data_IF_231570106260
#
_entry.id   IF_231570106260
#
_cell.length_a   1.000
_cell.length_b   1.000
_cell.length_c   1.000
_cell.angle_alpha   90.00
_cell.angle_beta   90.00
_cell.angle_gamma   90.00
#
_symmetry.space_group_name_H-M   'P 1'
#
loop_
_entity.id
_entity.type
_entity.pdbx_description
1 polymer ?
#
# COMPACT_ATOMS: atom_id res chain seq x y z
N UNK A 1 -26.40 -11.61 3.86
CA UNK A 1 -26.00 -11.89 3.33
C UNK A 1 -24.57 -10.98 2.84
N UNK A 2 -23.40 -10.93 3.38
CA UNK A 2 -22.41 -9.74 2.87
C UNK A 2 -22.19 -10.30 1.25
N UNK A 3 -21.90 -8.74 0.41
CA UNK A 3 -21.52 -9.34 -0.75
C UNK A 3 -20.41 -9.89 -0.89
N UNK A 4 -19.79 -10.12 -2.14
CA UNK A 4 -18.45 -10.66 -2.37
C UNK A 4 -17.70 -9.17 -3.16
N UNK A 5 -16.83 -9.01 -2.58
CA UNK A 5 -15.83 -8.28 -3.38
C UNK A 5 -15.90 -8.20 -5.06
N UNK A 6 -15.98 -6.89 -5.79
CA UNK A 6 -15.97 -6.62 -7.02
C UNK A 6 -14.21 -7.01 -7.18
N UNK A 7 -13.61 -7.92 -7.76
CA UNK A 7 -12.51 -7.68 -8.52
C UNK A 7 -12.49 -7.51 -9.96
N UNK A 8 -11.52 -7.61 -10.53
CA UNK A 8 -11.23 -7.56 -11.96
C UNK A 8 -10.38 -8.07 -12.33
N UNK A 9 -10.63 -9.82 -12.87
CA UNK A 9 -10.12 -11.09 -13.28
C UNK A 9 -8.14 -11.05 -14.21
N UNK A 10 -8.16 -9.25 -14.10
CA UNK A 10 -6.87 -8.68 -14.67
C UNK A 10 -6.08 -7.85 -13.76
N UNK A 11 -5.74 -6.36 -14.33
CA UNK A 11 -5.18 -5.47 -13.94
C UNK A 11 -6.35 -4.61 -13.43
N UNK A 12 -5.97 -4.07 -12.07
CA UNK A 12 -7.06 -3.47 -11.57
C UNK A 12 -6.78 -2.81 -10.16
N UNK A 13 -7.50 -1.27 -10.02
CA UNK A 13 -6.87 0.01 -9.21
C UNK A 13 -7.87 -0.17 -8.24
N UNK A 14 -7.34 -0.31 -6.90
CA UNK A 14 -8.27 -0.55 -5.77
C UNK A 14 -8.00 0.45 -4.84
N UNK A 15 -9.21 1.30 -4.25
CA UNK A 15 -9.40 2.11 -3.18
C UNK A 15 -9.49 0.79 -1.51
N UNK A 16 -8.38 0.87 -0.71
CA UNK A 16 -8.95 0.07 0.46
C UNK A 16 -8.77 0.77 1.40
N UNK A 17 -10.04 0.58 2.33
CA UNK A 17 -10.09 1.24 3.58
C UNK A 17 -10.12 0.10 4.48
N UNK A 18 -9.69 0.04 5.83
CA UNK A 18 -10.01 -0.88 7.45
C UNK A 18 -10.01 -0.07 8.13
N UNK A 19 -10.64 -0.06 9.26
CA UNK A 19 -10.92 0.19 10.58
C UNK A 19 -10.82 -0.06 11.56
N UNK A 20 -9.68 0.64 12.70
CA UNK A 20 -9.77 -0.39 13.95
C UNK A 20 -11.34 -0.40 14.48
N UNK A 21 -11.19 -1.65 15.41
CA UNK A 21 -12.23 -2.01 16.16
C UNK A 21 -12.82 -1.06 17.09
N UNK A 22 -13.86 -0.65 17.40
CA UNK A 22 -14.86 0.33 18.38
C UNK A 22 -14.38 1.57 17.46
N UNK A 23 -13.60 2.04 16.27
CA UNK A 23 -12.86 3.04 16.05
C UNK A 23 -12.42 3.87 16.72
N UNK A 24 -11.39 3.17 17.69
CA UNK A 24 -10.81 3.23 18.47
C UNK A 24 -9.28 4.02 17.84
N UNK A 25 -8.77 4.91 18.67
CA UNK A 25 -6.93 5.45 18.28
C UNK A 25 -6.10 4.59 18.23
N UNK A 26 -6.10 3.31 17.88
CA UNK A 26 -4.92 2.18 18.47
C UNK A 26 -3.96 2.02 17.25
N UNK A 27 -3.61 3.44 16.50
CA UNK A 27 -2.46 3.26 15.69
C UNK A 27 -1.51 4.73 16.60
N UNK A 28 -1.27 4.09 17.23
CA UNK A 28 0.14 5.27 18.03
C UNK A 28 1.29 5.91 17.20
N UNK A 29 2.01 6.79 16.90
CA UNK A 29 3.01 7.42 16.33
C UNK A 29 4.03 6.13 15.83
N UNK A 30 4.14 5.37 16.57
CA UNK A 30 5.26 3.98 16.43
C UNK A 30 4.56 3.11 15.59
N UNK A 31 3.22 2.81 15.73
CA UNK A 31 2.47 1.90 15.47
C UNK A 31 2.31 2.04 14.05
N UNK A 32 1.78 3.31 13.34
CA UNK A 32 1.60 3.63 12.08
C UNK A 32 3.40 3.71 11.06
N UNK A 33 4.66 3.70 12.13
CA UNK A 33 5.64 3.61 11.15
C UNK A 33 5.58 2.55 11.25
N UNK A 34 5.41 1.50 11.88
CA UNK A 34 5.99 -0.02 11.54
C UNK A 34 4.66 -0.29 11.12
N UNK A 35 3.47 -0.30 10.62
CA UNK A 35 2.47 -0.43 9.97
C UNK A 35 2.61 0.04 8.21
N UNK A 36 3.71 1.42 8.26
CA UNK A 36 3.74 2.13 7.07
C UNK A 36 5.24 0.86 6.29
N UNK A 37 6.12 0.53 6.46
CA UNK A 37 7.16 -0.66 6.66
C UNK A 37 6.85 -1.85 6.13
N UNK A 38 5.33 -2.20 7.20
CA UNK A 38 5.30 -3.57 6.96
C UNK A 38 4.34 -3.76 5.17
N UNK A 39 3.52 -2.44 5.37
CA UNK A 39 2.52 -2.49 4.15
C UNK A 39 3.53 -2.42 2.90
N UNK A 40 4.71 -1.81 3.01
CA UNK A 40 5.81 -1.51 1.91
C UNK A 40 6.23 -2.68 1.63
N UNK A 41 6.77 -3.33 2.46
CA UNK A 41 7.46 -4.83 2.38
C UNK A 41 6.68 -5.89 1.39
N UNK A 42 4.60 -6.01 2.16
CA UNK A 42 4.20 -6.34 2.03
C UNK A 42 3.55 -6.77 0.27
N UNK A 43 3.17 -4.92 -0.04
CA UNK A 43 3.24 -4.90 -0.98
C UNK A 43 4.05 -5.23 -2.76
N UNK A 44 5.51 -5.39 -2.07
CA UNK A 44 6.73 -5.58 -2.85
C UNK A 44 6.64 -7.52 -2.98
N UNK A 45 6.23 -7.81 -1.64
CA UNK A 45 5.56 -9.78 -1.32
C UNK A 45 4.72 -10.06 -2.44
N UNK A 46 3.78 -9.24 -2.38
CA UNK A 46 2.56 -9.64 -2.88
C UNK A 46 2.76 -9.38 -5.16
N UNK A 47 3.44 -8.70 -5.39
CA UNK A 47 3.47 -7.74 -6.29
C UNK A 47 2.58 -6.76 -6.54
N UNK A 48 2.00 -6.21 -5.48
CA UNK A 48 0.92 -5.15 -5.31
C UNK A 48 1.75 -3.36 -5.05
N UNK A 49 1.52 -2.56 -6.62
CA UNK A 49 1.73 -1.36 -6.50
C UNK A 49 1.18 -0.13 -5.86
N UNK A 50 1.68 0.57 -4.91
CA UNK A 50 1.17 1.40 -3.72
C UNK A 50 1.73 2.51 -4.58
N UNK A 51 -0.03 3.02 -5.64
CA UNK A 51 0.22 4.43 -5.65
C UNK A 51 0.20 5.31 -4.67
N UNK A 52 -0.77 5.62 -3.82
CA UNK A 52 -0.91 6.15 -2.61
C UNK A 52 -1.18 5.27 -1.36
N UNK A 53 -0.89 5.89 0.17
CA UNK A 53 -1.64 5.94 1.26
C UNK A 53 -1.59 6.45 2.11
N UNK A 54 -2.91 6.69 3.35
CA UNK A 54 -2.39 7.65 4.44
C UNK A 54 -2.79 6.47 5.67
N UNK A 55 -2.46 6.54 6.76
CA UNK A 55 -2.25 5.78 7.99
C UNK A 55 -2.87 6.72 9.16
N UNK A 56 -4.08 6.84 9.49
CA UNK A 56 -4.72 7.54 10.52
C UNK A 56 -4.70 6.93 11.74
N UNK A 57 -5.01 7.58 12.84
CA UNK A 57 -5.09 6.98 14.20
C UNK A 57 -5.99 5.91 14.46
N UNK A 58 -6.98 5.54 13.34
CA UNK A 58 -8.01 4.64 13.95
C UNK A 58 -8.41 3.94 12.32
N UNK A 59 -7.72 4.48 11.84
CA UNK A 59 -8.06 3.56 10.18
C UNK A 59 -6.67 3.94 9.24
N UNK A 60 -6.80 3.69 7.76
CA UNK A 60 -6.08 3.74 6.75
C UNK A 60 -6.71 3.49 5.43
N UNK A 61 -6.16 4.22 4.85
CA UNK A 61 -6.40 4.62 3.16
C UNK A 61 -4.97 3.58 2.64
N UNK A 62 -5.54 2.79 0.95
CA UNK A 62 -5.13 2.62 0.30
C UNK A 62 -5.05 2.86 -1.21
N UNK A 63 -4.31 3.35 -1.62
CA UNK A 63 -4.72 3.30 -3.47
C UNK A 63 -3.65 2.30 -3.94
N UNK A 64 -3.87 1.23 -4.22
CA UNK A 64 -3.60 0.17 -4.93
C UNK A 64 -3.72 0.01 -6.15
N UNK A 65 -2.38 -0.46 -7.22
CA UNK A 65 -2.48 -0.67 -8.30
C UNK A 65 -2.39 -2.27 -8.65
N UNK A 66 -3.20 -3.17 -8.70
CA UNK A 66 -2.77 -4.56 -8.79
C UNK A 66 -2.53 -4.99 -10.91
N UNK A 67 -1.12 -5.23 -10.87
CA UNK A 67 -0.86 -5.27 -12.17
C UNK A 67 -1.40 -6.74 -12.83
N UNK A 68 -1.44 -6.77 -14.47
CA UNK A 68 -1.38 -7.24 -15.18
C UNK A 68 -0.59 -8.81 -14.78
N UNK A 69 -1.37 -10.21 -14.54
CA UNK A 69 -0.57 -10.79 -13.96
C UNK A 69 0.44 -11.11 -15.32
N UNK A 70 1.80 -11.74 -15.12
CA UNK A 70 3.11 -11.73 -15.61
C UNK A 70 3.74 -12.87 -14.72
N UNK A 71 4.47 -13.66 -15.59
CA UNK A 71 5.27 -15.21 -15.10
C UNK A 71 6.03 -14.86 -13.99
N UNK A 72 5.89 -15.77 -12.77
CA UNK A 72 6.53 -15.23 -11.80
C UNK A 72 7.67 -16.30 -11.30
N UNK A 73 9.05 -15.61 -11.82
CA UNK A 73 10.43 -16.50 -11.72
C UNK A 73 10.98 -16.70 -10.66
N UNK A 74 11.68 -17.85 -10.12
CA UNK A 74 12.22 -18.79 -8.93
C UNK A 74 13.32 -17.07 -8.81
N UNK A 75 13.87 -15.95 -9.02
CA UNK A 75 14.14 -15.53 -8.44
C UNK A 75 13.78 -14.10 -7.82
N UNK A 76 12.41 -14.12 -8.96
CA UNK A 76 11.37 -13.16 -8.13
C UNK A 76 10.94 -13.46 -6.86
N UNK A 77 10.36 -14.52 -6.77
CA UNK A 77 10.05 -15.53 -5.94
C UNK A 77 11.38 -15.13 -4.57
N UNK A 78 12.15 -15.82 -4.80
CA UNK A 78 13.52 -15.36 -3.52
C UNK A 78 13.92 -14.08 -2.86
N UNK A 79 13.49 -13.11 -4.27
CA UNK A 79 13.86 -11.51 -4.00
C UNK A 79 12.26 -11.19 -3.15
N UNK A 80 11.09 -11.69 -3.50
CA UNK A 80 10.03 -11.00 -2.41
C UNK A 80 10.22 -11.90 -1.38
N UNK A 81 10.31 -12.71 -1.15
CA UNK A 81 10.30 -13.56 0.19
C UNK A 81 11.26 -12.94 1.24
N UNK A 82 12.63 -12.68 0.23
CA UNK A 82 13.93 -12.10 1.33
C UNK A 82 13.30 -10.39 1.69
N UNK A 83 12.53 -9.85 0.89
CA UNK A 83 11.82 -8.27 1.32
C UNK A 83 11.22 -8.75 2.40
N UNK A 84 10.46 -9.68 2.48
CA UNK A 84 9.09 -9.59 3.33
C UNK A 84 9.75 -10.30 4.81
N UNK A 85 10.76 -11.43 4.43
CA UNK A 85 11.08 -12.53 5.57
C UNK A 85 12.49 -12.31 5.98
N UNK A 86 13.14 -11.60 5.16
CA UNK A 86 14.75 -11.43 5.39
C UNK A 86 15.64 -12.55 4.63
N UNK A 87 17.02 -12.21 4.99
CA UNK A 87 17.88 -12.77 4.29
C UNK A 87 17.91 -14.12 4.38
N UNK A 88 17.89 -14.62 5.53
CA UNK A 88 18.37 -16.36 6.28
C UNK A 88 17.26 -16.62 5.78
N UNK A 89 15.36 -16.44 5.65
CA UNK A 89 14.37 -17.44 5.56
C UNK A 89 14.72 -17.24 3.55
N UNK A 90 15.19 -16.67 3.07
CA UNK A 90 15.16 -16.76 1.65
C UNK A 90 16.21 -17.77 1.45
N UNK A 91 17.64 -17.39 2.22
CA UNK A 91 18.76 -18.72 1.85
C UNK A 91 17.99 -19.66 2.25
N UNK A 92 17.19 -19.97 3.45
CA UNK A 92 16.83 -21.00 3.94
C UNK A 92 15.63 -21.85 2.63
N UNK A 93 15.22 -21.08 2.15
CA UNK A 93 14.20 -21.52 0.63
C UNK A 93 14.61 -21.78 -0.58
N UNK A 94 16.33 -21.10 -0.90
CA UNK A 94 16.69 -21.39 -2.11
C UNK A 94 17.51 -22.52 -1.56
N UNK A 95 17.80 -23.05 -0.78
CA UNK A 95 18.91 -24.35 -0.44
C UNK A 95 17.54 -25.37 0.13
N UNK A 96 16.43 -25.62 0.56
CA UNK A 96 15.45 -26.44 0.03
C UNK A 96 15.36 -26.87 -1.49
N UNK A 97 14.96 -25.79 -2.02
CA UNK A 97 14.71 -25.60 -3.15
C UNK A 97 15.41 -26.83 -4.43
N UNK A 98 16.73 -26.33 -3.71
CA UNK A 98 18.00 -27.16 -4.37
C UNK A 98 17.79 -28.59 -4.29
N UNK A 99 17.91 -28.80 -2.77
CA UNK A 99 17.52 -29.99 -2.37
C UNK A 99 16.48 -30.92 -2.99
N UNK A 100 15.13 -30.27 -3.33
CA UNK A 100 14.08 -31.00 -3.99
C UNK A 100 14.63 -31.13 -5.46
N UNK A 101 15.40 -30.45 -6.08
CA UNK A 101 15.72 -30.57 -7.32
C UNK A 101 16.76 -31.79 -7.41
N UNK A 102 17.68 -32.12 -6.55
CA UNK A 102 18.84 -33.59 -6.33
C UNK A 102 18.10 -34.45 -5.61
N UNK A 103 16.87 -34.38 -5.18
CA UNK A 103 16.18 -35.44 -4.51
C UNK A 103 15.26 -36.08 -5.60
N UNK A 104 15.18 -35.01 -7.02
CA UNK A 104 13.96 -35.61 -7.93
C UNK A 104 13.00 -35.13 -7.37
N UNK A 105 12.61 -34.46 -6.41
CA UNK A 105 11.11 -34.47 -5.60
C UNK A 105 10.71 -32.80 -6.36
N UNK A 106 10.04 -33.30 -7.90
CA UNK A 106 9.97 -31.66 -8.40
C UNK A 106 8.86 -31.03 -7.90
N UNK A 107 7.57 -32.48 -8.03
CA UNK A 107 6.59 -32.24 -7.26
C UNK A 107 6.55 -31.22 -5.63
N UNK A 108 7.34 -31.56 -5.27
CA UNK A 108 7.20 -31.01 -3.73
C UNK A 108 7.50 -28.94 -4.06
N UNK A 109 8.95 -28.80 -5.17
CA UNK A 109 9.19 -27.35 -6.04
C UNK A 109 8.21 -27.18 -6.33
N UNK A 110 7.27 -27.28 -7.05
CA UNK A 110 5.91 -26.69 -7.92
C UNK A 110 5.12 -26.38 -6.45
N UNK A 111 5.06 -27.24 -5.76
CA UNK A 111 3.44 -27.15 -4.72
C UNK A 111 4.29 -25.58 -3.77
N UNK A 112 5.85 -26.17 -3.30
CA UNK A 112 5.88 -24.59 -2.21
C UNK A 112 5.90 -23.58 -2.97
N UNK A 113 6.26 -23.53 -4.71
CA UNK A 113 5.96 -22.12 -5.08
C UNK A 113 4.79 -22.04 -5.80
N UNK A 114 4.06 -22.61 -6.06
CA UNK A 114 2.50 -22.59 -6.12
C UNK A 114 2.41 -21.57 -4.71
N UNK A 115 2.31 -22.13 -4.12
CA UNK A 115 1.99 -21.86 -2.47
C UNK A 115 2.06 -20.41 -2.41
N UNK A 116 3.48 -19.79 -2.63
CA UNK A 116 3.84 -18.63 -2.68
C UNK A 116 3.18 -17.68 -3.61
N UNK A 117 2.96 -17.93 -4.77
CA UNK A 117 1.45 -17.78 -5.93
C UNK A 117 0.72 -17.28 -5.65
N UNK A 118 -0.16 -18.23 -4.99
CA UNK A 118 -1.23 -17.76 -4.35
C UNK A 118 -1.63 -16.54 -3.59
N UNK A 119 -0.26 -16.12 -2.85
CA UNK A 119 -0.14 -15.31 -1.68
C UNK A 119 -0.35 -13.90 -2.60
N UNK A 120 -0.34 -13.92 -3.98
CA UNK A 120 0.26 -12.40 -5.18
C UNK A 120 -0.67 -12.48 -5.78
N UNK A 121 -0.43 -11.13 -6.24
CA UNK A 121 -1.85 -10.56 -7.29
C UNK A 121 -2.91 -10.44 -7.00
N UNK A 122 -2.77 -10.45 -5.69
CA UNK A 122 -4.48 -9.98 -5.34
C UNK A 122 -4.82 -9.29 -3.85
N UNK A 123 -5.70 -8.37 -3.96
CA UNK A 123 -5.68 -7.38 -2.99
C UNK A 123 -6.33 -8.45 -1.73
N UNK A 124 -6.80 -9.68 -1.99
CA UNK A 124 -7.25 -10.18 -0.93
C UNK A 124 -6.55 -10.55 0.08
N UNK A 125 -5.78 -11.19 -0.30
CA UNK A 125 -4.12 -11.89 0.47
C UNK A 125 -3.31 -11.03 1.27
N UNK A 126 -3.14 -9.82 -0.04
CA UNK A 126 -2.40 -8.74 0.94
C UNK A 126 -2.72 -7.83 1.69
N UNK A 127 -4.07 -7.52 1.90
CA UNK A 127 -4.77 -7.22 3.35
C UNK A 127 -4.66 -7.70 4.32
N UNK A 128 -4.65 -9.26 4.40
CA UNK A 128 -5.19 -10.03 5.03
C UNK A 128 -3.60 -10.25 5.97
N UNK A 129 -2.47 -10.25 5.03
CA UNK A 129 -1.16 -10.50 5.49
C UNK A 129 -0.84 -9.30 6.06
N UNK A 130 -1.04 -7.97 5.67
CA UNK A 130 -0.91 -6.91 6.29
C UNK A 130 -1.81 -6.48 7.79
N UNK A 131 -2.96 -7.08 7.53
CA UNK A 131 -3.51 -6.96 9.17
C UNK A 131 -3.04 -7.93 10.01
N UNK A 132 -3.21 -9.24 9.71
CA UNK A 132 -2.36 -10.20 10.47
C UNK A 132 -1.48 -9.78 11.27
N UNK A 133 -0.37 -10.02 10.76
CA UNK A 133 0.91 -9.21 10.48
C UNK A 133 1.21 -8.33 11.84
N UNK A 134 0.14 -6.63 11.43
CA UNK A 134 0.59 -6.02 12.53
C UNK A 134 -0.33 -5.93 13.83
N UNK A 135 -1.48 -6.94 13.24
CA UNK A 135 -2.22 -7.17 15.05
C UNK A 135 -1.68 -8.31 15.48
N UNK A 136 -0.50 -9.07 15.15
CA UNK A 136 0.46 -9.93 16.12
C UNK A 136 1.38 -8.97 16.70
N UNK A 137 2.27 -8.11 16.13
CA UNK A 137 3.05 -6.88 16.55
C UNK A 137 2.11 -5.82 17.57
N UNK A 138 1.36 -5.33 17.26
CA UNK A 138 0.54 -4.60 17.81
C UNK A 138 0.24 -5.25 19.45
N UNK A 139 -0.71 -6.43 19.50
CA UNK A 139 -0.71 -7.62 20.88
C UNK A 139 0.58 -7.74 21.44
N UNK A 140 1.44 -7.73 20.79
CA UNK A 140 2.80 -8.16 21.53
C UNK A 140 3.80 -6.71 22.07
N UNK A 141 2.92 -5.70 21.89
CA UNK A 141 3.26 -4.20 22.09
C UNK A 141 1.87 -4.04 23.80
N UNK A 142 0.97 -4.36 23.09
CA UNK A 142 -0.18 -3.87 23.93
C UNK A 142 -0.99 -5.18 24.75
N UNK A 143 -0.84 -4.79 26.13
CA UNK A 143 -1.77 -5.97 26.74
C UNK A 143 -3.44 -5.99 26.36
N UNK A 144 -3.55 -5.45 25.51
CA UNK A 144 -4.83 -5.37 25.39
C UNK A 144 -5.54 -6.84 24.58
N UNK A 145 -6.15 -7.76 24.77
CA UNK A 145 -7.18 -8.70 24.19
C UNK A 145 -8.48 -8.51 23.34
N UNK A 146 -8.87 -8.61 22.20
CA UNK A 146 -9.31 -8.35 21.08
C UNK A 146 -9.37 -8.29 20.20
N UNK A 147 -10.10 -8.36 19.41
CA UNK A 147 -9.70 -7.95 17.84
C UNK A 147 -9.26 -6.08 17.49
N UNK A 148 -8.39 -6.15 16.74
CA UNK A 148 -7.56 -5.17 16.73
C UNK A 148 -8.91 -4.05 15.92
N UNK A 149 -9.35 -4.89 14.51
CA UNK A 149 -10.01 -4.51 13.12
C UNK A 149 -11.24 -4.72 13.30
N UNK A 150 -12.17 -4.13 12.96
CA UNK A 150 -13.40 -3.54 13.17
C UNK A 150 -14.35 -4.91 12.22
N UNK A 151 -13.21 -5.47 11.17
CA UNK A 151 -13.80 -6.62 10.59
C UNK A 151 -13.21 -6.77 9.14
N UNK A 152 -13.94 -7.17 8.41
CA UNK A 152 -12.74 -7.05 6.76
C UNK A 152 -12.65 -5.85 6.78
N UNK A 153 -11.94 -5.14 5.25
CA UNK A 153 -11.33 -4.71 5.01
C UNK A 153 -12.68 -4.10 3.84
N UNK A 154 -12.99 -2.58 3.25
CA UNK A 154 -13.63 -2.36 2.19
C UNK A 154 -12.76 -2.41 1.30
N UNK A 155 -12.80 -2.35 -0.28
CA UNK A 155 -12.30 -1.86 -1.64
C UNK A 155 -13.23 -1.77 -2.28
N UNK A 156 -13.15 -0.47 -3.32
CA UNK A 156 -14.08 -0.07 -4.49
C UNK A 156 -13.04 -0.19 -5.68
N UNK A 157 -13.35 -1.20 -6.64
CA UNK A 157 -12.16 -1.09 -8.28
C UNK A 157 -12.49 0.43 -8.67
N UNK A 158 -11.59 1.28 -8.87
CA UNK A 158 -11.75 2.42 -9.94
C UNK A 158 -11.34 1.84 -11.35
N UNK A 159 -11.67 3.01 -11.83
CA UNK A 159 -10.81 3.28 -13.46
C UNK A 159 -9.33 3.73 -13.39
N UNK A 160 -9.15 2.88 -13.99
CA UNK A 160 -7.07 3.02 -14.50
C UNK A 160 -7.02 4.88 -14.86
N UNK A 161 -7.93 6.14 -14.57
CA UNK A 161 -7.65 7.19 -15.35
C UNK A 161 -7.16 8.30 -14.52
N UNK A 162 -6.06 8.70 -15.23
CA UNK A 162 -5.23 9.76 -14.73
C UNK A 162 -6.21 10.60 -13.44
N UNK A 163 -7.28 11.05 -14.05
CA UNK A 163 -8.60 12.36 -13.25
C UNK A 163 -8.82 11.25 -11.80
N UNK A 164 -9.32 9.90 -12.15
CA UNK A 164 -9.95 8.95 -10.67
C UNK A 164 -8.72 8.92 -10.42
N UNK A 165 -7.70 8.00 -10.67
CA UNK A 165 -6.58 7.92 -8.98
C UNK A 165 -6.13 9.55 -8.59
N UNK A 166 -6.31 10.18 -9.18
CA UNK A 166 -5.56 11.44 -9.06
C UNK A 166 -6.55 11.85 -7.77
N UNK A 167 -7.81 12.15 -7.95
CA UNK A 167 -9.20 12.30 -7.45
C UNK A 167 -8.83 11.81 -6.46
N UNK A 168 -9.02 10.16 -6.28
CA UNK A 168 -9.06 9.30 -5.02
C UNK A 168 -7.56 9.57 -3.84
N UNK A 169 -6.48 9.69 -4.56
CA UNK A 169 -5.15 10.27 -3.91
C UNK A 169 -4.97 11.37 -3.20
N UNK A 170 -6.13 12.47 -4.27
CA UNK A 170 -5.72 13.91 -3.16
C UNK A 170 -6.67 13.50 -1.81
N UNK A 171 -7.86 12.92 -2.60
CA UNK A 171 -8.77 12.76 -0.91
C UNK A 171 -7.84 11.76 -0.20
N UNK A 172 -7.25 10.97 -0.31
CA UNK A 172 -6.47 10.54 1.23
C UNK A 172 -5.41 11.18 1.25
N UNK A 173 -4.65 11.94 0.70
CA UNK A 173 -3.77 12.97 1.34
C UNK A 173 -4.19 13.77 2.03
N UNK A 174 -5.91 14.48 2.16
CA UNK A 174 -6.28 15.47 2.38
C UNK A 174 -6.99 15.08 3.86
N UNK A 175 -7.27 13.61 4.60
CA UNK A 175 -7.53 13.10 5.29
C UNK A 175 -7.22 13.60 7.02
N UNK A 176 -5.82 13.98 7.29
CA UNK A 176 -5.07 14.48 8.01
C UNK A 176 -6.05 15.85 8.44
N UNK A 177 -5.78 16.63 7.15
CA UNK A 177 -6.61 18.16 7.39
C UNK A 177 -7.54 17.68 7.56
N UNK A 178 -8.69 17.12 6.99
CA UNK A 178 -9.77 17.35 7.05
C UNK A 178 -9.99 16.59 8.97
N UNK A 179 -9.51 16.04 9.87
CA UNK A 179 -9.70 15.51 10.68
C UNK A 179 -8.82 16.64 11.59
N UNK A 180 -8.44 17.39 10.93
CA UNK A 180 -7.61 18.34 12.12
C UNK A 180 -6.38 18.39 12.58
N UNK A 181 -5.86 17.16 12.63
CA UNK A 181 -3.87 16.77 12.95
C UNK A 181 -3.46 17.53 12.15
N UNK A 182 -2.83 17.54 11.14
CA UNK A 182 -2.16 19.11 10.45
C UNK A 182 -2.75 20.34 9.48
N UNK A 183 -2.54 21.07 9.24
CA UNK A 183 -2.86 22.17 8.54
C UNK A 183 -2.54 22.03 6.86
N UNK A 184 -1.37 21.07 6.88
CA UNK A 184 -0.64 20.35 5.43
C UNK A 184 -0.47 19.40 5.36
N UNK A 185 -1.64 18.67 4.08
CA UNK A 185 -1.03 17.34 3.51
C UNK A 185 0.74 16.85 3.65
N UNK A 186 1.54 17.78 3.15
CA UNK A 186 3.34 17.52 3.39
C UNK A 186 3.33 16.80 4.75
N UNK A 187 2.88 17.33 5.88
CA UNK A 187 3.48 17.24 7.40
C UNK A 187 2.91 16.05 7.70
N UNK A 188 2.05 15.54 7.31
CA UNK A 188 2.02 14.41 8.06
C UNK A 188 2.36 13.23 7.24
N UNK A 189 3.66 12.90 8.18
CA UNK A 189 4.14 11.73 8.11
C UNK A 189 4.05 10.32 7.56
N UNK A 190 2.74 10.22 7.63
CA UNK A 190 2.39 8.69 7.39
C UNK A 190 1.50 8.11 6.30
N UNK A 191 2.04 9.67 5.46
CA UNK A 191 0.79 9.34 3.96
C UNK A 191 2.01 9.24 2.95
N UNK A 192 1.39 8.90 1.95
CA UNK A 192 2.17 8.33 0.62
C UNK A 192 2.85 10.05 0.01
N UNK A 193 1.88 10.74 -0.06
CA UNK A 193 2.26 11.94 -0.68
C UNK A 193 3.75 12.65 0.42
N UNK A 194 3.79 12.69 1.60
CA UNK A 194 4.20 13.57 2.55
C UNK A 194 5.73 12.41 2.39
N UNK A 195 5.65 11.53 1.52
CA UNK A 195 6.99 10.12 2.21
C UNK A 195 8.00 10.16 0.82
N UNK A 196 6.75 10.77 -0.34
CA UNK A 196 7.45 11.10 -1.69
C UNK A 196 8.43 12.56 -1.90
N UNK A 197 7.76 13.54 -0.94
CA UNK A 197 8.68 14.72 -0.76
C UNK A 197 9.61 14.90 0.32
N UNK A 198 9.81 13.27 0.78
CA UNK A 198 11.07 13.33 1.77
C UNK A 198 12.15 12.10 1.14
N UNK A 199 11.46 12.21 -0.26
CA UNK A 199 12.73 11.42 -0.82
C UNK A 199 12.38 10.03 -1.24
N UNK A 200 11.62 9.26 -0.56
CA UNK A 200 11.09 7.66 -0.36
C UNK A 200 10.49 7.37 -2.27
N UNK A 201 11.29 6.43 -2.48
CA UNK A 201 11.39 6.07 -3.91
C UNK A 201 10.94 5.48 -4.25
N UNK A 202 9.49 4.51 -3.56
CA UNK A 202 8.71 3.78 -3.72
C UNK A 202 7.31 5.20 -4.03
N UNK A 203 7.47 5.40 -2.99
CA UNK A 203 5.84 6.41 -3.09
C UNK A 203 6.22 7.53 -3.96
N UNK A 204 7.63 8.28 -4.36
CA UNK A 204 7.61 8.98 -5.69
C UNK A 204 7.19 8.14 -6.95
N UNK A 205 7.50 6.78 -7.07
CA UNK A 205 6.71 6.09 -7.99
C UNK A 205 5.40 6.06 -8.03
N UNK A 206 5.36 5.47 -6.82
CA UNK A 206 3.78 5.91 -6.56
C UNK A 206 2.81 6.72 -7.29
N UNK A 207 2.84 8.21 -6.95
CA UNK A 207 2.75 9.08 -7.33
C UNK A 207 2.80 9.71 -9.00
N UNK A 208 3.78 9.11 -9.58
CA UNK A 208 4.37 9.37 -10.77
C UNK A 208 3.29 8.48 -11.85
N UNK A 209 2.77 6.71 -11.52
CA UNK A 209 2.34 6.12 -11.45
C UNK A 209 0.98 6.57 -11.93
N UNK A 210 0.47 7.81 -11.60
CA UNK A 210 -0.77 7.71 -10.79
C UNK A 210 -1.10 8.52 -12.60
N UNK A 211 -0.73 9.24 -13.22
CA UNK A 211 -0.49 10.08 -14.19
C UNK A 211 -0.19 8.97 -15.51
N UNK A 212 0.99 8.08 -15.34
CA UNK A 212 1.35 7.41 -16.00
C UNK A 212 1.55 6.78 -15.83
N UNK A 213 1.22 5.10 -16.42
CA UNK A 213 0.93 4.11 -16.24
C UNK A 213 2.94 2.99 -16.11
N UNK A 214 3.83 3.60 -17.30
CA UNK A 214 4.90 3.72 -17.52
C UNK A 214 5.58 4.47 -16.77
N UNK A 215 5.63 5.41 -15.89
CA UNK A 215 6.33 6.21 -15.51
C UNK A 215 7.34 5.39 -13.88
N UNK A 216 8.46 6.32 -14.46
CA UNK A 216 9.45 5.80 -13.86
C UNK A 216 10.04 6.49 -12.26
N UNK A 217 10.69 6.24 -11.44
CA UNK A 217 10.76 7.09 -10.16
C UNK A 217 11.52 8.58 -10.80
N UNK A 218 12.41 8.53 -11.69
CA UNK A 218 12.41 9.78 -12.57
C UNK A 218 11.21 10.87 -12.68
N UNK A 219 10.62 10.26 -13.17
CA UNK A 219 9.46 11.04 -13.42
C UNK A 219 8.40 11.98 -12.82
N UNK A 220 8.61 11.42 -11.56
CA UNK A 220 8.20 12.06 -10.10
C UNK A 220 8.16 13.68 -10.30
N UNK A 221 9.77 14.08 -10.77
CA UNK A 221 9.77 15.55 -10.99
C UNK A 221 8.66 16.48 -11.72
N UNK A 222 8.07 15.71 -12.94
CA UNK A 222 7.23 15.56 -13.93
C UNK A 222 5.58 15.90 -13.30
N UNK A 223 5.49 15.00 -12.17
CA UNK A 223 4.08 15.24 -12.03
C UNK A 223 4.13 15.72 -10.84
N UNK A 224 4.88 16.12 -9.86
CA UNK A 224 4.44 16.14 -8.45
C UNK A 224 3.54 17.57 -8.59
N UNK A 225 3.99 18.81 -9.15
CA UNK A 225 3.36 20.18 -9.52
C UNK A 225 2.16 20.10 -9.47
N UNK A 226 1.84 18.93 -10.96
CA UNK A 226 0.43 18.98 -11.21
C UNK A 226 -0.52 17.98 -10.19
N UNK A 227 0.35 17.02 -9.28
CA UNK A 227 -0.32 16.70 -8.46
C UNK A 227 -0.85 17.57 -6.77
N UNK A 228 0.22 18.48 -6.77
CA UNK A 228 0.14 19.26 -5.94
C UNK A 228 -1.52 20.29 -6.36
N UNK A 229 -1.05 20.53 -7.06
CA UNK A 229 -2.24 21.68 -7.77
C UNK A 229 -3.59 20.81 -8.01
N UNK A 230 -3.52 19.72 -7.99
CA UNK A 230 -4.82 18.92 -8.06
C UNK A 230 -4.79 18.72 -6.21
N UNK A 231 -4.45 18.62 -5.81
CA UNK A 231 -4.49 17.96 -4.26
C UNK A 231 -5.29 19.66 -2.83
N UNK A 232 -4.48 20.57 -3.69
CA UNK A 232 -4.68 21.67 -2.84
C UNK A 232 -6.13 21.90 -3.67
N UNK A 233 -6.24 21.91 -4.56
CA UNK A 233 -8.12 22.53 -5.94
C UNK A 233 -8.94 21.58 -4.64
N UNK A 234 -8.54 20.47 -4.62
CA UNK A 234 -9.76 19.19 -3.86
C UNK A 234 -9.97 20.04 -2.57
N UNK A 235 -9.16 20.24 -1.83
CA UNK A 235 -9.05 20.98 -0.59
C UNK A 235 -9.73 22.09 -0.37
N UNK A 236 -10.87 22.84 -1.18
CA UNK A 236 -11.36 23.74 -1.04
C UNK A 236 -12.08 23.99 0.32
N UNK A 237 -12.42 23.08 0.65
CA UNK A 237 -13.19 22.71 1.89
C UNK A 237 -12.11 23.03 3.03
N UNK A 238 -11.30 22.90 3.46
CA UNK A 238 -10.32 23.17 4.28
C UNK A 238 -9.05 23.70 4.21
N UNK A 239 -8.73 24.51 2.86
CA UNK A 239 -8.00 25.49 2.76
C UNK A 239 -8.38 27.13 2.69
N UNK A 240 -8.02 27.92 2.74
CA UNK A 240 -7.60 29.19 2.49
C UNK A 240 -7.98 29.28 0.94
N UNK A 241 -8.49 30.48 0.55
CA UNK A 241 -8.57 30.65 -0.65
C UNK A 241 -6.94 31.81 -1.13
N UNK A 242 -6.56 31.67 -0.49
CA UNK A 242 -5.30 32.64 -0.50
C UNK A 242 -3.78 32.04 -0.35
N UNK A 243 -4.39 30.53 0.19
CA UNK A 243 -3.48 29.20 -0.06
C UNK A 243 -3.47 28.65 -1.27
N UNK A 244 -4.42 28.42 -1.83
CA UNK A 244 -4.71 27.68 -3.23
C UNK A 244 -3.98 29.07 -4.18
N UNK A 245 -4.45 30.16 -4.13
CA UNK A 245 -4.16 30.62 -5.09
C UNK A 245 -2.38 30.97 -5.70
N UNK A 246 -2.31 31.04 -4.14
CA UNK A 246 -0.53 31.22 -3.83
C UNK A 246 0.36 29.85 -4.71
N UNK A 247 -0.61 28.64 -4.81
CA UNK A 247 -0.02 27.41 -5.44
C UNK A 247 -0.19 27.27 -6.49
N UNK A 248 -1.31 27.52 -7.61
CA UNK A 248 -1.58 28.04 -8.35
C UNK A 248 -0.35 28.37 -9.54
N UNK A 249 0.07 29.90 -8.98
CA UNK A 249 0.53 30.88 -9.25
C UNK A 249 2.21 30.36 -9.55
N UNK A 250 2.24 29.00 -8.91
CA UNK A 250 4.02 28.84 -8.70
C UNK A 250 4.15 27.44 -9.87
#
# INVERSE_FOLDING_TARGET
MRKPRIKNDGEGYYHIVSRCALQQFLLSPEGKSVFVDMLRRIAIFSGIELLNYCVMDNHFHILAHVPIPTEITEEMLIYRVKTLYGADQAQSLKDRWIMYRHGNHLKRLEEEQMMLKRRMGDITPFIQNLKQRFSIWYHAHNPNTGSMWEGRFYSTLLEGTAHTLSTVSAYIDLNPVRAGIVDDPKDYKWSGYASALRGNSNAMHGIARIYDPDAKVSDFKKHIETYRQKLYLSGTDVFPAEKIQEIIDK
#
